data_IF_460254308304
#
_entry.id   IF_460254308304
#
_cell.length_a   1.000
_cell.length_b   1.000
_cell.length_c   1.000
_cell.angle_alpha   90.00
_cell.angle_beta   90.00
_cell.angle_gamma   90.00
#
_symmetry.space_group_name_H-M   'P 1'
#
loop_
_entity.id
_entity.type
_entity.pdbx_description
1 polymer ?
#
# COMPACT_ATOMS: atom_id res chain seq x y z
N UNK A 1 3.42 -9.43 6.82
CA UNK A 1 2.03 -10.28 6.15
C UNK A 1 0.64 -10.00 5.38
N UNK A 2 0.58 -10.62 4.34
CA UNK A 2 -0.69 -10.26 3.32
C UNK A 2 -2.21 -10.47 3.64
N UNK A 3 -3.01 -9.79 3.22
CA UNK A 3 -4.27 -10.53 3.54
C UNK A 3 -5.28 -9.14 4.10
N UNK A 4 -6.35 -9.38 4.41
CA UNK A 4 -7.26 -7.95 4.90
C UNK A 4 -7.63 -8.98 6.00
N UNK A 5 -8.21 -9.99 6.16
CA UNK A 5 -8.76 -10.61 7.43
C UNK A 5 -8.20 -10.34 8.79
N UNK A 6 -9.10 -11.20 9.75
CA UNK A 6 -8.59 -10.68 11.05
C UNK A 6 -7.54 -11.19 11.78
N UNK A 7 -7.35 -12.85 10.61
CA UNK A 7 -6.29 -13.91 11.50
C UNK A 7 -4.80 -12.99 10.72
N UNK A 8 -5.32 -12.27 9.33
CA UNK A 8 -3.96 -11.34 8.61
C UNK A 8 -3.21 -10.54 9.69
N UNK A 9 -4.13 -9.81 10.59
CA UNK A 9 -3.57 -8.75 11.54
C UNK A 9 -3.21 -9.78 12.79
N UNK A 10 -3.95 -10.86 13.76
CA UNK A 10 -3.32 -11.60 14.11
C UNK A 10 -1.64 -12.42 14.06
N UNK A 11 -1.74 -12.46 12.60
CA UNK A 11 -0.34 -12.85 12.12
C UNK A 11 0.78 -11.66 12.24
N UNK A 12 0.28 -11.04 11.57
CA UNK A 12 1.14 -9.31 11.62
C UNK A 12 1.95 -9.68 13.44
N UNK A 13 0.72 -9.40 13.86
CA UNK A 13 1.16 -8.77 15.07
C UNK A 13 2.00 -10.24 16.08
N UNK A 14 1.82 -11.10 16.04
CA UNK A 14 2.66 -12.10 16.38
C UNK A 14 3.80 -12.85 16.02
N UNK A 15 4.26 -12.58 14.03
CA UNK A 15 4.53 -12.51 13.60
C UNK A 15 5.88 -11.56 12.51
N UNK A 16 5.08 -10.85 12.07
CA UNK A 16 5.50 -9.77 10.87
C UNK A 16 6.11 -8.92 11.33
N UNK A 17 6.63 -8.47 10.23
CA UNK A 17 7.19 -6.88 10.29
C UNK A 17 6.40 -5.66 10.05
N UNK A 18 5.88 -6.34 8.95
CA UNK A 18 4.81 -5.61 8.16
C UNK A 18 3.31 -5.98 7.53
N UNK A 19 2.32 -5.58 7.46
CA UNK A 19 1.09 -5.93 7.17
C UNK A 19 1.05 -5.05 5.98
N UNK A 20 0.07 -6.00 4.95
CA UNK A 20 -0.03 -5.74 3.25
C UNK A 20 -1.68 -6.22 2.97
N UNK A 21 -2.49 -5.39 3.19
CA UNK A 21 -4.19 -5.48 3.16
C UNK A 21 -3.94 -5.22 1.60
N UNK A 22 -4.82 -5.98 1.05
CA UNK A 22 -5.51 -5.79 -0.65
C UNK A 22 -6.53 -5.27 -0.76
N UNK A 23 -6.69 -3.56 -1.34
CA UNK A 23 -7.90 -2.96 -1.42
C UNK A 23 -8.39 -2.67 -0.09
N UNK A 24 -7.88 -1.87 0.82
CA UNK A 24 -7.94 -1.54 1.86
C UNK A 24 -7.64 0.38 1.69
N UNK A 25 -8.87 1.05 1.71
CA UNK A 25 -8.70 2.35 1.69
C UNK A 25 -7.98 3.18 2.36
N UNK A 26 -7.54 4.35 2.68
CA UNK A 26 -6.56 5.10 3.38
C UNK A 26 -7.03 5.40 4.78
N UNK A 27 -8.65 5.67 5.00
CA UNK A 27 -9.12 6.17 6.25
C UNK A 27 -9.05 4.45 7.02
N UNK A 28 -9.37 3.96 6.51
CA UNK A 28 -9.70 1.75 6.74
C UNK A 28 -7.73 1.84 7.18
N UNK A 29 -7.05 2.10 6.54
CA UNK A 29 -5.04 2.07 6.83
C UNK A 29 -4.83 3.11 7.53
N UNK A 30 -5.43 3.85 8.15
CA UNK A 30 -4.55 4.72 9.09
C UNK A 30 -5.42 4.56 10.73
N UNK A 31 -6.77 3.47 10.52
CA UNK A 31 -7.26 3.18 11.89
C UNK A 31 -6.94 1.91 12.08
N UNK A 32 -5.93 0.80 11.38
CA UNK A 32 -6.08 -0.37 11.01
C UNK A 32 -4.28 -0.04 11.67
N UNK A 33 -3.65 0.89 10.94
CA UNK A 33 -2.09 1.32 11.59
C UNK A 33 -2.30 1.91 13.21
N UNK A 34 -3.60 2.56 13.31
CA UNK A 34 -3.34 2.93 14.78
C UNK A 34 -4.22 1.60 15.79
N UNK A 35 -4.44 0.58 15.06
CA UNK A 35 -5.20 -0.19 15.99
C UNK A 35 -3.14 -1.06 16.15
N UNK A 36 -2.79 -1.54 14.99
CA UNK A 36 -1.46 -2.29 15.04
C UNK A 36 -0.34 -1.70 15.80
N UNK A 37 -0.62 -0.47 16.13
CA UNK A 37 0.48 0.53 17.03
C UNK A 37 0.20 0.11 18.29
N UNK A 38 -1.00 -0.05 18.46
CA UNK A 38 -1.40 -0.11 20.03
C UNK A 38 -1.20 -1.75 20.49
N UNK A 39 -1.43 -2.51 19.36
CA UNK A 39 -1.54 -3.77 20.20
C UNK A 39 0.38 -4.62 20.27
N UNK A 40 0.81 -3.88 19.49
CA UNK A 40 2.50 -3.92 19.16
C UNK A 40 2.89 -3.64 20.60
N UNK A 41 2.56 -2.25 20.94
CA UNK A 41 2.96 -1.54 22.64
C UNK A 41 2.55 -2.64 23.54
N UNK A 42 1.75 -3.56 23.89
CA UNK A 42 0.87 -4.43 24.68
C UNK A 42 1.70 -5.35 24.89
N UNK A 43 2.24 -6.01 23.65
CA UNK A 43 2.90 -6.83 23.41
C UNK A 43 4.36 -6.63 23.42
N UNK A 44 4.77 -5.63 23.88
CA UNK A 44 6.26 -5.31 23.74
C UNK A 44 6.96 -5.13 22.20
N UNK A 45 6.81 -5.11 21.49
CA UNK A 45 7.00 -5.33 19.96
C UNK A 45 7.26 -4.24 19.22
N UNK A 46 8.24 -4.01 18.44
CA UNK A 46 7.83 -3.10 17.39
C UNK A 46 6.47 -2.56 16.75
N UNK A 47 6.27 -2.14 16.13
CA UNK A 47 5.20 -1.52 15.15
C UNK A 47 5.38 -2.45 14.15
N UNK A 48 4.66 -2.96 13.40
CA UNK A 48 4.88 -3.20 12.21
C UNK A 48 4.60 -2.11 11.43
N UNK A 49 5.03 -2.49 9.78
CA UNK A 49 5.37 -1.36 9.01
C UNK A 49 3.91 -2.08 7.74
N UNK A 50 3.23 -0.66 7.03
CA UNK A 50 1.94 -0.68 6.19
C UNK A 50 2.50 -0.33 5.07
N UNK A 51 2.71 -1.79 4.18
CA UNK A 51 2.48 -1.57 3.24
C UNK A 51 1.49 -1.84 2.34
N UNK A 52 0.97 -1.19 1.50
CA UNK A 52 0.29 -0.79 0.56
C UNK A 52 0.19 -1.25 -1.17
N UNK A 53 -0.79 -1.29 -1.78
CA UNK A 53 -0.70 -1.62 -2.95
C UNK A 53 -1.75 -1.18 -4.09
N UNK A 54 -1.69 -0.56 -5.20
CA UNK A 54 -2.87 -0.34 -5.99
C UNK A 54 -2.33 -1.01 -7.11
N UNK A 55 -3.59 -1.11 -8.46
CA UNK A 55 -3.56 -0.75 -9.95
C UNK A 55 -3.51 0.44 -10.10
N UNK A 56 -2.76 0.70 -11.57
CA UNK A 56 -2.66 1.98 -12.66
C UNK A 56 -3.97 0.84 -13.39
N UNK A 57 -4.84 1.57 -13.38
CA UNK A 57 -5.85 1.43 -14.88
C UNK A 57 -5.44 2.62 -15.29
N UNK A 58 -5.32 2.56 -16.89
CA UNK A 58 -5.34 3.79 -17.74
C UNK A 58 -5.84 4.93 -17.19
N UNK A 59 -5.18 5.65 -16.97
CA UNK A 59 -5.57 7.07 -16.07
C UNK A 59 -4.77 7.49 -15.49
N UNK A 60 -5.09 9.17 -15.10
CA UNK A 60 -4.53 10.23 -15.09
C UNK A 60 -3.55 10.10 -14.22
N UNK A 61 -2.69 10.69 -13.99
CA UNK A 61 -0.97 10.38 -13.12
C UNK A 61 -1.28 11.31 -12.09
N UNK A 62 -2.35 12.47 -12.04
CA UNK A 62 -2.57 13.27 -10.98
C UNK A 62 -3.32 12.42 -9.83
N UNK A 63 -4.35 11.46 -9.93
CA UNK A 63 -5.33 10.91 -9.36
C UNK A 63 -4.15 9.81 -8.53
N UNK A 64 -3.70 8.81 -8.87
CA UNK A 64 -2.43 8.45 -8.67
C UNK A 64 -1.52 8.98 -7.53
N UNK A 65 -1.03 10.06 -7.69
CA UNK A 65 -0.26 11.40 -7.14
C UNK A 65 -1.09 11.01 -5.85
N UNK A 66 -2.30 12.10 -6.00
CA UNK A 66 -3.18 12.15 -4.86
C UNK A 66 -3.37 10.74 -3.93
N UNK A 67 -3.82 9.64 -4.47
CA UNK A 67 -4.28 8.45 -3.95
C UNK A 67 -2.55 7.90 -3.20
N UNK A 68 -1.66 7.89 -3.66
CA UNK A 68 0.03 7.24 -2.88
C UNK A 68 -0.39 8.91 -1.46
N UNK A 69 -0.26 9.99 -2.34
CA UNK A 69 0.15 10.88 -1.01
C UNK A 69 -1.26 10.44 -0.11
N UNK A 70 -2.34 9.91 0.43
CA UNK A 70 -3.54 10.00 0.71
C UNK A 70 -2.80 8.12 1.80
N UNK A 71 -2.22 7.39 0.82
CA UNK A 71 -1.68 6.39 2.04
C UNK A 71 -0.63 6.64 2.74
N UNK A 72 0.53 7.50 2.10
CA UNK A 72 1.37 7.60 2.85
C UNK A 72 1.10 8.53 3.95
N UNK A 73 -0.14 9.40 3.80
CA UNK A 73 -0.19 10.23 4.85
C UNK A 73 -0.93 9.65 6.09
N UNK A 74 -2.04 8.40 5.78
CA UNK A 74 -2.18 7.04 6.14
C UNK A 74 -1.30 6.08 6.95
N UNK A 75 0.23 6.50 6.78
CA UNK A 75 1.15 5.56 7.55
C UNK A 75 1.65 4.71 6.46
N UNK A 76 1.46 4.53 5.06
CA UNK A 76 2.45 3.41 4.49
C UNK A 76 3.69 3.92 4.56
N UNK A 77 4.61 2.61 4.33
CA UNK A 77 5.83 2.90 4.60
C UNK A 77 6.17 2.73 3.03
N UNK A 78 5.24 1.47 2.38
CA UNK A 78 5.49 0.70 0.72
C UNK A 78 4.61 1.14 0.43
N UNK A 79 4.51 1.45 -0.73
CA UNK A 79 3.42 1.38 -2.63
C UNK A 79 4.01 0.31 -3.52
N UNK A 80 2.79 -0.84 -3.96
CA UNK A 80 3.59 -1.89 -4.46
C UNK A 80 2.52 -0.95 -5.26
N UNK A 81 3.25 -0.64 -6.98
CA UNK A 81 2.99 -0.21 -8.07
C UNK A 81 2.07 -1.92 -8.87
N UNK A 82 0.51 -1.81 -9.46
CA UNK A 82 0.13 -2.92 -10.31
C UNK A 82 -0.29 -2.41 -11.08
N UNK A 83 0.58 -2.84 -12.56
CA UNK A 83 0.34 -2.52 -13.96
C UNK A 83 -1.43 -2.60 -14.63
N UNK A 84 -1.98 -3.32 -13.77
CA UNK A 84 -3.70 -4.03 -14.39
C UNK A 84 -2.95 -5.41 -15.19
N UNK A 85 -3.74 -5.59 -16.20
CA UNK A 85 -4.04 -6.82 -17.60
C UNK A 85 -3.18 -5.27 -18.48
N UNK A 86 -2.34 -5.86 -19.41
CA UNK A 86 -1.68 -5.19 -20.54
C UNK A 86 -2.20 -5.83 -21.60
N UNK A 87 -1.97 -5.92 -22.73
CA UNK A 87 -2.32 -6.90 -23.77
C UNK A 87 -0.92 -7.16 -24.27
N UNK A 88 0.11 -6.37 -24.42
CA UNK A 88 1.26 -6.76 -24.92
C UNK A 88 2.56 -6.44 -24.27
N UNK A 89 3.74 -6.49 -24.29
CA UNK A 89 5.26 -5.64 -23.57
C UNK A 89 4.79 -4.57 -23.80
N UNK A 90 4.69 -3.68 -25.16
CA UNK A 90 4.52 -1.99 -25.33
C UNK A 90 3.73 -1.42 -24.07
N UNK A 91 2.15 -2.20 -24.12
CA UNK A 91 1.54 -1.38 -23.23
C UNK A 91 2.17 -1.50 -21.63
N UNK A 92 2.32 -2.68 -20.92
CA UNK A 92 3.21 -2.73 -19.85
C UNK A 92 4.42 -1.89 -19.78
N UNK A 93 5.42 -1.52 -20.82
CA UNK A 93 6.35 -0.86 -21.33
C UNK A 93 5.65 0.95 -20.87
N UNK A 94 4.92 1.22 -21.75
CA UNK A 94 4.82 2.46 -21.87
C UNK A 94 3.65 2.57 -20.24
N UNK A 95 3.10 1.93 -19.54
CA UNK A 95 2.85 2.22 -18.18
C UNK A 95 4.02 2.15 -16.92
N UNK A 96 5.15 1.95 -17.14
CA UNK A 96 6.25 2.07 -16.01
C UNK A 96 6.88 3.03 -16.50
N UNK A 97 6.79 3.32 -18.19
CA UNK A 97 7.95 4.69 -18.28
C UNK A 97 6.95 6.08 -17.60
N UNK A 98 5.59 6.37 -17.56
CA UNK A 98 4.65 6.85 -16.99
C UNK A 98 4.91 7.11 -15.89
N UNK A 99 4.50 6.23 -15.22
CA UNK A 99 4.90 5.86 -13.65
C UNK A 99 6.43 6.58 -13.21
N UNK A 100 7.29 6.41 -14.32
CA UNK A 100 8.54 6.76 -13.82
C UNK A 100 9.38 7.82 -14.19
N UNK A 101 8.35 8.77 -14.95
CA UNK A 101 8.28 10.18 -15.46
C UNK A 101 7.13 10.55 -14.85
N UNK A 102 6.16 10.94 -14.69
CA UNK A 102 5.02 11.34 -14.55
C UNK A 102 4.31 11.40 -13.27
N UNK A 103 4.93 10.48 -12.01
CA UNK A 103 4.55 9.79 -11.23
C UNK A 103 5.72 9.86 -9.67
N UNK A 104 6.76 9.12 -9.88
CA UNK A 104 7.14 8.95 -8.93
C UNK A 104 8.11 10.44 -8.72
N UNK A 105 8.16 11.32 -9.61
CA UNK A 105 9.27 12.80 -9.09
C UNK A 105 7.91 13.42 -8.58
N UNK A 106 7.27 13.30 -7.79
CA UNK A 106 5.79 14.43 -7.71
C UNK A 106 5.23 13.16 -5.78
N UNK A 107 5.73 11.89 -5.56
CA UNK A 107 4.98 11.28 -4.27
C UNK A 107 7.00 11.35 -3.65
#
# INVERSE_FOLDING_TARGET
VGGSGPKALERTLRFGDAYYPIGMRADELAQTGAYLREEAEKRGRATPGLIVGGMIREGVPESMIDRIAAYRDAGASYYILGLGRYADADTFRRGVERFATQVMPKI
#
